data_IF_922266530042
#
_entry.id   IF_922266530042
#
_cell.length_a   1.000
_cell.length_b   1.000
_cell.length_c   1.000
_cell.angle_alpha   90.00
_cell.angle_beta   90.00
_cell.angle_gamma   90.00
#
_symmetry.space_group_name_H-M   'P 1'
#
loop_
_entity.id
_entity.type
_entity.pdbx_description
1 polymer ?
#
# COMPACT_ATOMS: atom_id res chain seq x y z
N UNK A 1 -16.46 -42.52 -9.83
CA UNK A 1 -15.73 -41.75 -10.55
C UNK A 1 -16.23 -40.51 -11.02
N UNK A 2 -17.31 -40.43 -11.09
CA UNK A 2 -17.82 -38.78 -11.36
C UNK A 2 -17.93 -38.23 -10.24
N UNK A 3 -18.04 -38.90 -8.87
CA UNK A 3 -17.84 -37.84 -7.92
C UNK A 3 -16.79 -37.97 -7.60
N UNK A 4 -15.73 -38.25 -7.81
CA UNK A 4 -14.38 -37.94 -7.57
C UNK A 4 -13.65 -37.01 -8.24
N UNK A 5 -14.37 -36.28 -9.39
CA UNK A 5 -13.63 -35.81 -10.63
C UNK A 5 -14.80 -34.46 -10.30
N UNK A 6 -16.16 -34.76 -9.90
CA UNK A 6 -16.36 -33.15 -9.52
C UNK A 6 -16.26 -32.66 -7.91
N UNK A 7 -15.44 -33.66 -7.22
CA UNK A 7 -14.50 -32.71 -6.12
C UNK A 7 -13.24 -32.05 -6.48
N UNK A 8 -12.73 -33.08 -7.73
CA UNK A 8 -11.16 -32.61 -7.82
C UNK A 8 -11.83 -31.01 -8.34
N UNK A 9 -12.99 -31.10 -9.62
CA UNK A 9 -13.07 -29.39 -10.00
C UNK A 9 -13.97 -28.61 -9.07
N UNK A 10 -14.39 -29.10 -7.75
CA UNK A 10 -14.53 -28.19 -6.97
C UNK A 10 -13.53 -27.46 -6.19
N UNK A 11 -12.18 -28.43 -5.66
CA UNK A 11 -10.98 -27.46 -5.29
C UNK A 11 -10.22 -26.66 -6.18
N UNK A 12 -10.17 -26.98 -7.60
CA UNK A 12 -9.55 -26.33 -8.89
C UNK A 12 -10.40 -24.74 -9.01
N UNK A 13 -11.65 -24.87 -8.22
CA UNK A 13 -12.13 -23.66 -8.92
C UNK A 13 -12.15 -22.83 -7.31
N UNK A 14 -12.14 -23.63 -6.04
CA UNK A 14 -11.94 -22.89 -4.94
C UNK A 14 -10.48 -22.23 -4.90
N UNK A 15 -9.40 -23.07 -5.30
CA UNK A 15 -7.97 -22.27 -5.40
C UNK A 15 -7.93 -21.68 -6.19
N UNK A 16 -8.45 -21.47 -7.91
CA UNK A 16 -8.48 -20.42 -8.32
C UNK A 16 -9.44 -19.18 -8.08
N UNK A 17 -10.13 -19.30 -7.32
CA UNK A 17 -11.08 -17.89 -6.93
C UNK A 17 -10.53 -17.10 -5.81
N UNK A 18 -9.60 -18.10 -4.94
CA UNK A 18 -8.74 -17.40 -3.44
C UNK A 18 -7.68 -17.22 -4.18
N UNK A 19 -6.65 -17.61 -4.99
CA UNK A 19 -5.60 -17.17 -6.02
C UNK A 19 -5.93 -15.78 -6.76
N UNK A 20 -7.03 -15.80 -7.41
CA UNK A 20 -7.46 -14.83 -8.10
C UNK A 20 -7.34 -13.38 -7.47
N UNK A 21 -8.72 -13.50 -6.05
CA UNK A 21 -8.71 -12.59 -5.31
C UNK A 21 -7.66 -12.27 -4.32
N UNK A 22 -6.32 -12.68 -4.13
CA UNK A 22 -5.37 -12.33 -3.61
C UNK A 22 -4.74 -11.50 -4.31
N UNK A 23 -4.56 -11.99 -5.57
CA UNK A 23 -3.72 -11.01 -6.69
C UNK A 23 -4.44 -9.84 -7.06
N UNK A 24 -5.61 -10.06 -7.24
CA UNK A 24 -6.67 -8.54 -7.74
C UNK A 24 -7.04 -7.58 -6.42
N UNK A 25 -6.65 -7.97 -5.47
CA UNK A 25 -6.62 -6.98 -4.07
C UNK A 25 -5.50 -6.70 -3.48
N UNK A 26 -4.17 -7.14 -4.14
CA UNK A 26 -2.71 -7.41 -4.80
C UNK A 26 -2.17 -7.23 -2.84
N UNK A 27 -2.77 -8.46 -2.28
CA UNK A 27 -2.87 -9.09 -0.77
C UNK A 27 -0.97 -8.95 -0.86
N UNK A 28 -0.55 -9.70 -1.80
CA UNK A 28 1.48 -9.41 -1.27
C UNK A 28 2.00 -8.25 -1.36
N UNK A 29 1.14 -7.21 -1.53
CA UNK A 29 1.90 -5.71 -1.56
C UNK A 29 0.98 -5.23 -0.18
N UNK A 30 0.06 -5.49 0.01
CA UNK A 30 -0.60 -4.57 1.21
C UNK A 30 -0.64 -5.21 2.08
N UNK A 31 -0.57 -6.51 2.24
CA UNK A 31 -0.66 -7.46 3.86
C UNK A 31 -0.06 -8.80 3.42
N UNK A 32 1.36 -8.66 3.32
CA UNK A 32 2.45 -9.99 2.93
C UNK A 32 2.36 -10.65 3.55
N UNK A 33 2.51 -10.96 5.01
CA UNK A 33 2.48 -12.29 6.60
C UNK A 33 1.20 -12.81 5.89
N UNK A 34 -0.45 -12.49 5.60
CA UNK A 34 -1.48 -12.88 5.36
C UNK A 34 -1.44 -13.48 4.45
N UNK A 35 -0.89 -12.87 3.08
CA UNK A 35 -0.65 -13.75 1.82
C UNK A 35 0.27 -14.90 1.71
N UNK A 36 1.32 -14.77 2.89
CA UNK A 36 1.64 -15.84 2.55
C UNK A 36 1.44 -17.18 3.69
N UNK A 37 0.97 -16.88 4.71
CA UNK A 37 0.09 -17.46 5.45
C UNK A 37 -1.49 -18.33 4.79
N UNK A 38 -1.85 -17.44 3.68
CA UNK A 38 -3.26 -17.52 2.95
C UNK A 38 -2.74 -19.48 2.22
N UNK A 39 -1.30 -18.95 1.12
CA UNK A 39 -0.83 -20.01 0.21
C UNK A 39 -0.40 -20.93 1.23
N UNK A 40 0.05 -21.31 2.16
CA UNK A 40 0.75 -22.10 2.93
C UNK A 40 -0.82 -23.18 3.13
N UNK A 41 -1.51 -22.31 3.97
CA UNK A 41 -2.88 -23.26 4.60
C UNK A 41 -3.60 -23.48 3.29
N UNK A 42 -3.78 -22.65 1.87
CA UNK A 42 -4.39 -23.43 0.58
C UNK A 42 -3.60 -24.78 0.08
N UNK A 43 -2.18 -24.68 0.22
CA UNK A 43 -1.06 -25.81 -0.68
C UNK A 43 -1.60 -26.86 0.74
N UNK A 44 -1.40 -26.56 1.98
CA UNK A 44 -1.57 -28.06 2.91
C UNK A 44 -3.21 -28.25 3.24
N UNK A 45 -3.89 -27.50 2.70
CA UNK A 45 -5.54 -28.13 2.85
C UNK A 45 -6.08 -28.21 1.47
N UNK A 46 -5.39 -28.11 0.12
CA UNK A 46 -5.57 -29.24 -0.76
C UNK A 46 -4.70 -30.41 -0.92
N UNK A 47 -3.65 -30.48 -0.15
CA UNK A 47 -2.85 -31.80 -0.14
C UNK A 47 -3.51 -32.73 0.57
N UNK A 48 -4.47 -32.45 1.86
CA UNK A 48 -4.87 -33.26 2.90
C UNK A 48 -5.62 -33.61 2.75
N UNK A 49 -6.93 -33.07 1.96
CA UNK A 49 -8.02 -33.21 1.27
C UNK A 49 -8.17 -34.59 -0.14
N UNK A 50 -6.83 -33.98 -0.84
CA UNK A 50 -7.07 -35.07 -1.41
C UNK A 50 -6.03 -36.45 -1.41
N UNK A 51 -4.99 -36.00 -0.62
CA UNK A 51 -4.36 -37.69 0.46
C UNK A 51 -5.14 -38.41 0.87
N UNK A 52 -7.03 -37.65 1.46
CA UNK A 52 -7.66 -38.06 1.97
C UNK A 52 -9.08 -38.73 0.70
N UNK A 53 -8.74 -38.25 -0.24
CA UNK A 53 -9.52 -38.73 -1.20
C UNK A 53 -9.16 -39.83 -1.86
N UNK A 54 -7.73 -40.36 -1.88
CA UNK A 54 -6.58 -41.01 -2.25
C UNK A 54 -6.96 -42.32 -1.08
N UNK A 55 -6.45 -42.36 0.07
CA UNK A 55 -6.41 -43.00 0.75
C UNK A 55 -7.96 -43.67 1.37
N UNK A 56 -9.02 -42.72 0.70
CA UNK A 56 -10.35 -43.46 1.27
C UNK A 56 -11.41 -43.38 -0.13
N UNK A 57 -10.71 -43.81 -1.45
CA UNK A 57 -10.92 -43.82 -2.95
C UNK A 57 -12.60 -44.80 -2.60
N UNK A 58 -12.28 -45.65 -1.84
CA UNK A 58 -13.14 -46.93 -1.66
C UNK A 58 -14.55 -46.68 -0.68
N UNK A 59 -14.50 -45.64 -0.02
CA UNK A 59 -15.58 -45.72 1.44
C UNK A 59 -16.25 -44.88 0.83
N UNK A 60 -17.65 -44.66 1.56
CA UNK A 60 -18.94 -44.02 1.51
C UNK A 60 -18.52 -42.33 1.32
N UNK A 61 -18.87 -42.10 -0.16
CA UNK A 61 -18.81 -40.29 -0.32
C UNK A 61 -19.41 -39.34 0.37
N UNK A 62 -20.06 -39.90 1.11
CA UNK A 62 -21.36 -39.09 1.89
C UNK A 62 -20.06 -38.04 3.02
N UNK A 63 -19.15 -38.90 3.49
CA UNK A 63 -18.54 -38.94 4.68
C UNK A 63 -17.64 -37.51 3.96
N UNK A 64 -17.13 -37.95 2.74
CA UNK A 64 -16.18 -36.59 1.95
C UNK A 64 -17.28 -35.22 1.70
N UNK A 65 -17.95 -35.50 1.00
CA UNK A 65 -19.50 -34.51 0.57
C UNK A 65 -19.30 -33.78 2.26
N UNK A 66 -19.62 -33.97 2.86
CA UNK A 66 -20.04 -33.61 4.32
C UNK A 66 -18.83 -32.57 4.70
N UNK A 67 -17.09 -33.26 4.71
CA UNK A 67 -16.30 -32.59 4.84
C UNK A 67 -15.55 -31.60 4.04
N UNK A 68 -16.03 -31.92 2.91
CA UNK A 68 -15.89 -30.68 1.75
C UNK A 68 -16.83 -29.43 2.08
N UNK A 69 -17.98 -29.59 1.97
CA UNK A 69 -18.69 -28.23 2.15
C UNK A 69 -18.62 -28.16 3.12
N UNK A 70 -18.28 -28.23 4.47
CA UNK A 70 -17.99 -27.14 5.67
C UNK A 70 -16.68 -26.60 5.40
N UNK A 71 -16.06 -27.25 4.31
CA UNK A 71 -14.53 -26.26 4.28
C UNK A 71 -14.49 -25.31 3.15
N UNK A 72 -15.89 -25.52 2.36
CA UNK A 72 -16.38 -24.32 1.36
C UNK A 72 -16.91 -23.41 2.20
N UNK A 73 -17.65 -23.29 3.26
CA UNK A 73 -17.84 -22.46 4.20
C UNK A 73 -16.94 -21.74 4.79
N UNK A 74 -15.81 -22.41 4.74
CA UNK A 74 -14.45 -21.83 5.43
C UNK A 74 -13.44 -20.95 4.30
N UNK A 75 -13.77 -21.27 3.34
CA UNK A 75 -13.50 -20.75 1.83
C UNK A 75 -13.78 -19.00 1.95
N UNK A 76 -15.36 -19.17 1.88
CA UNK A 76 -16.13 -18.06 1.79
C UNK A 76 -15.46 -17.13 2.60
N UNK A 77 -15.74 -17.34 3.93
CA UNK A 77 -15.46 -16.89 5.03
C UNK A 77 -13.67 -15.97 4.77
N UNK A 78 -13.09 -16.34 4.74
CA UNK A 78 -11.77 -16.31 3.81
C UNK A 78 -11.57 -15.04 3.17
N UNK A 79 -12.59 -15.59 1.87
CA UNK A 79 -12.79 -14.39 0.79
C UNK A 79 -13.43 -13.26 1.32
N UNK A 80 -14.25 -13.41 2.23
CA UNK A 80 -14.91 -11.88 2.87
C UNK A 80 -13.95 -11.21 4.03
N UNK A 81 -12.91 -12.03 5.01
CA UNK A 81 -11.60 -11.44 5.59
C UNK A 81 -10.82 -10.82 4.37
N UNK A 82 -10.59 -11.19 3.51
CA UNK A 82 -9.70 -10.38 2.16
C UNK A 82 -10.05 -9.59 1.35
N UNK A 83 -11.40 -9.62 2.03
CA UNK A 83 -12.27 -8.02 0.94
C UNK A 83 -11.88 -7.33 2.04
N UNK A 84 -12.41 -7.69 3.35
CA UNK A 84 -12.43 -6.04 4.39
C UNK A 84 -10.97 -5.79 4.81
N UNK A 85 -10.29 -6.65 4.67
CA UNK A 85 -8.90 -6.04 4.81
C UNK A 85 -8.24 -5.23 3.49
N UNK A 86 -9.12 -4.97 2.49
CA UNK A 86 -8.87 -4.49 0.86
C UNK A 86 -9.59 -3.46 1.01
N UNK A 87 -10.74 -3.05 2.33
CA UNK A 87 -11.37 -1.73 1.84
C UNK A 87 -10.62 -0.70 1.98
N UNK A 88 -9.74 -0.56 2.99
CA UNK A 88 -9.02 0.85 3.46
C UNK A 88 -8.04 1.10 1.98
N UNK A 89 -7.34 0.52 1.34
CA UNK A 89 -5.98 0.76 0.69
C UNK A 89 -7.14 0.64 -0.36
N UNK A 90 -7.51 0.24 -0.94
CA UNK A 90 -8.27 -0.72 -2.49
C UNK A 90 -10.14 -0.75 -2.58
N UNK A 91 -10.73 0.63 -2.27
CA UNK A 91 -11.73 0.75 -1.89
C UNK A 91 -12.77 0.57 -3.06
N UNK A 92 -12.39 1.15 -4.27
CA UNK A 92 -13.01 0.65 -5.39
C UNK A 92 -13.08 -0.72 -6.03
N UNK A 93 -11.95 -1.44 -5.99
CA UNK A 93 -11.74 -2.93 -6.27
C UNK A 93 -12.32 -3.80 -5.04
N UNK A 94 -12.47 -3.60 -3.89
CA UNK A 94 -13.09 -3.94 -3.34
C UNK A 94 -14.31 -3.86 -3.01
N UNK A 95 -14.90 -3.11 -2.95
CA UNK A 95 -16.52 -2.17 -3.63
C UNK A 95 -17.30 -3.19 -4.27
N UNK A 96 -16.59 -3.45 -5.49
CA UNK A 96 -17.48 -4.03 -6.60
C UNK A 96 -17.52 -5.12 -6.67
N UNK A 97 -16.37 -6.43 -6.00
CA UNK A 97 -15.64 -7.68 -5.73
C UNK A 97 -17.34 -7.93 -4.11
N UNK A 98 -17.57 -6.77 -3.44
CA UNK A 98 -18.23 -6.96 -2.04
C UNK A 98 -20.14 -7.27 -3.00
N UNK A 99 -20.07 -6.30 -4.28
CA UNK A 99 -21.18 -6.37 -4.83
C UNK A 99 -21.82 -8.29 -5.70
N UNK A 100 -20.54 -8.55 -6.26
CA UNK A 100 -20.77 -10.28 -7.02
C UNK A 100 -20.67 -11.00 -5.90
N UNK A 101 -19.97 -10.51 -4.96
CA UNK A 101 -19.70 -11.56 -3.38
C UNK A 101 -21.29 -11.74 -2.95
N UNK A 102 -21.69 -10.71 -2.75
CA UNK A 102 -23.49 -10.41 -2.10
C UNK A 102 -24.63 -11.02 -3.08
N UNK A 103 -24.35 -11.71 -4.39
CA UNK A 103 -25.28 -11.78 -4.82
C UNK A 103 -25.02 -13.78 -4.28
N UNK A 104 -23.86 -13.85 -4.55
CA UNK A 104 -23.23 -15.27 -4.01
C UNK A 104 -23.91 -15.50 -2.87
N UNK A 105 -23.47 -14.84 -1.80
CA UNK A 105 -24.39 -15.28 -0.55
C UNK A 105 -25.74 -15.14 -0.42
N UNK A 106 -26.37 -14.16 -1.53
CA UNK A 106 -27.85 -14.49 -1.11
C UNK A 106 -28.23 -15.75 -2.21
N UNK A 107 -28.19 -16.13 -3.21
CA UNK A 107 -28.41 -17.47 -3.82
C UNK A 107 -27.87 -18.36 -2.98
N UNK A 108 -26.90 -18.59 -1.79
CA UNK A 108 -26.67 -19.93 -1.01
C UNK A 108 -28.02 -19.90 0.15
N UNK A 109 -28.02 -18.61 0.39
CA UNK A 109 -29.16 -18.41 1.88
C UNK A 109 -30.55 -18.66 1.23
N UNK A 110 -30.42 -18.49 -0.35
CA UNK A 110 -31.93 -18.94 -0.79
C UNK A 110 -32.03 -20.47 -1.08
N UNK A 111 -31.10 -20.95 -1.10
CA UNK A 111 -30.53 -22.55 -1.16
C UNK A 111 -30.80 -23.50 -0.05
N UNK A 112 -30.58 -22.72 1.71
CA UNK A 112 -30.40 -23.06 2.38
C UNK A 112 -31.71 -22.91 3.51
N UNK A 113 -32.62 -22.01 3.05
CA UNK A 113 -34.01 -21.44 3.54
C UNK A 113 -35.04 -22.62 2.72
N UNK A 114 -34.78 -22.52 1.54
CA UNK A 114 -35.27 -23.37 0.43
C UNK A 114 -35.13 -24.97 1.00
N UNK A 115 -34.55 -25.91 1.24
CA UNK A 115 -33.90 -27.00 1.81
C UNK A 115 -35.07 -26.81 3.02
N UNK A 116 -35.05 -26.22 3.86
CA UNK A 116 -35.99 -26.41 5.02
C UNK A 116 -37.48 -26.39 4.64
N UNK A 117 -37.62 -25.01 4.03
CA UNK A 117 -39.18 -24.68 3.63
C UNK A 117 -39.74 -24.87 2.30
N UNK A 118 -39.11 -25.50 1.55
CA UNK A 118 -39.49 -26.00 0.31
C UNK A 118 -40.37 -25.15 -0.63
N UNK A 119 -39.81 -23.95 -0.56
CA UNK A 119 -40.91 -22.65 -0.79
C UNK A 119 -40.74 -22.35 -2.68
N UNK A 120 -39.65 -23.31 -3.19
CA UNK A 120 -39.61 -22.70 -4.66
C UNK A 120 -39.00 -23.85 -5.94
N UNK A 121 -39.66 -24.30 -6.50
CA UNK A 121 -39.69 -25.17 -7.50
C UNK A 121 -38.42 -25.72 -7.85
N UNK A 122 -38.14 -26.66 -7.85
CA UNK A 122 -36.54 -27.39 -7.61
C UNK A 122 -36.17 -28.43 -6.50
N UNK A 123 -34.41 -28.60 -6.79
CA UNK A 123 -34.31 -29.25 -5.82
C UNK A 123 -33.42 -27.62 -5.03
N UNK A 124 -33.11 -27.94 -3.98
CA UNK A 124 -32.52 -26.73 -3.23
C UNK A 124 -31.16 -26.45 -3.64
N UNK A 125 -30.40 -27.69 -3.88
CA UNK A 125 -29.02 -27.86 -4.58
C UNK A 125 -29.00 -26.87 -6.07
N UNK A 126 -30.20 -26.78 -7.04
CA UNK A 126 -29.99 -26.31 -7.77
C UNK A 126 -30.21 -24.81 -7.83
N UNK A 127 -30.51 -23.90 -6.71
CA UNK A 127 -30.40 -22.61 -6.69
C UNK A 127 -28.89 -21.98 -6.22
N UNK A 128 -27.72 -23.10 -5.46
CA UNK A 128 -26.73 -23.07 -5.11
C UNK A 128 -25.76 -22.85 -6.23
N UNK A 129 -26.05 -23.86 -7.33
CA UNK A 129 -25.58 -23.78 -8.96
C UNK A 129 -25.58 -22.90 -9.43
N UNK A 130 -27.24 -22.23 -9.59
CA UNK A 130 -27.43 -21.25 -10.29
C UNK A 130 -26.79 -19.91 -9.72
N UNK A 131 -26.42 -19.91 -8.54
CA UNK A 131 -25.77 -18.95 -7.39
C UNK A 131 -23.69 -18.65 -8.21
N UNK A 132 -23.69 -20.08 -8.03
CA UNK A 132 -22.13 -20.45 -8.36
C UNK A 132 -21.58 -20.34 -10.11
N UNK A 133 -22.52 -19.90 -10.78
CA UNK A 133 -22.44 -20.19 -12.13
C UNK A 133 -22.53 -18.60 -12.61
N UNK A 134 -23.59 -18.08 -12.05
CA UNK A 134 -24.34 -16.34 -12.12
C UNK A 134 -22.97 -15.40 -11.27
N UNK A 135 -22.61 -16.30 -10.41
CA UNK A 135 -21.08 -15.50 -9.32
C UNK A 135 -19.82 -15.47 -10.76
N UNK A 136 -19.76 -16.73 -11.25
CA UNK A 136 -18.69 -16.72 -12.12
C UNK A 136 -18.44 -16.17 -13.55
N UNK A 137 -20.04 -16.13 -14.25
CA UNK A 137 -20.02 -15.29 -15.02
C UNK A 137 -20.18 -13.88 -14.62
N UNK A 138 -20.54 -13.15 -13.48
CA UNK A 138 -20.76 -11.78 -13.18
C UNK A 138 -19.70 -11.40 -12.95
N UNK A 139 -17.95 -12.65 -12.31
CA UNK A 139 -17.02 -12.12 -11.86
C UNK A 139 -16.29 -11.88 -13.21
N UNK A 140 -16.95 -13.05 -14.01
CA UNK A 140 -15.53 -12.61 -15.19
C UNK A 140 -16.02 -11.37 -16.54
N UNK A 141 -17.11 -11.40 -16.33
CA UNK A 141 -17.71 -10.03 -17.23
C UNK A 141 -16.85 -8.66 -16.16
N UNK A 142 -17.37 -8.86 -14.55
CA UNK A 142 -16.52 -7.60 -13.85
C UNK A 142 -15.01 -7.27 -14.05
N UNK A 143 -14.27 -8.58 -14.12
CA UNK A 143 -13.00 -8.51 -14.74
C UNK A 143 -12.58 -8.26 -15.31
N UNK A 144 -13.42 -8.39 -17.01
CA UNK A 144 -12.98 -7.97 -18.41
C UNK A 144 -12.61 -6.42 -18.13
N UNK A 145 -14.19 -5.77 -17.19
CA UNK A 145 -14.53 -4.12 -16.72
C UNK A 145 -13.42 -3.53 -16.11
N UNK A 146 -13.03 -4.40 -14.99
CA UNK A 146 -11.52 -3.52 -14.02
C UNK A 146 -10.48 -3.47 -15.05
N UNK A 147 -10.25 -4.91 -15.49
CA UNK A 147 -8.54 -4.94 -16.11
C UNK A 147 -8.86 -3.87 -17.49
N UNK A 148 -10.07 -3.65 -18.41
CA UNK A 148 -9.91 -2.37 -19.30
C UNK A 148 -9.63 -1.41 -18.81
N UNK A 149 -10.52 -0.84 -17.70
CA UNK A 149 -10.13 0.22 -16.76
C UNK A 149 -8.61 0.77 -16.49
N UNK A 150 -8.26 -0.04 -16.05
CA UNK A 150 -6.80 0.03 -15.13
C UNK A 150 -5.71 0.21 -16.44
N UNK A 151 -6.02 -0.63 -17.68
CA UNK A 151 -5.44 -0.55 -18.88
C UNK A 151 -5.22 0.33 -19.38
N UNK A 152 -6.31 0.85 -19.58
CA UNK A 152 -6.56 2.80 -20.58
C UNK A 152 -5.58 3.42 -19.52
N UNK A 153 -5.82 3.39 -18.10
CA UNK A 153 -5.41 4.34 -17.04
C UNK A 153 -3.58 4.21 -17.00
N UNK A 154 -3.18 3.02 -16.97
CA UNK A 154 -1.67 2.55 -17.07
C UNK A 154 -1.34 3.31 -18.77
N UNK A 155 -2.10 3.20 -19.68
CA UNK A 155 -1.93 3.69 -21.23
C UNK A 155 -1.51 4.95 -21.44
N UNK A 156 -2.52 5.78 -20.55
CA UNK A 156 -2.87 7.18 -20.58
C UNK A 156 -1.46 7.94 -20.23
N UNK A 157 -0.84 7.03 -18.52
CA UNK A 157 0.23 7.63 -17.70
C UNK A 157 1.16 7.38 -18.74
N UNK A 158 1.25 6.21 -19.46
CA UNK A 158 2.62 5.87 -20.12
C UNK A 158 2.80 6.81 -21.46
N UNK A 159 1.79 7.37 -22.18
CA UNK A 159 1.68 8.35 -22.80
C UNK A 159 2.44 9.70 -22.69
N UNK A 160 1.89 10.21 -21.33
CA UNK A 160 1.94 11.19 -20.62
C UNK A 160 3.63 11.70 -20.39
N UNK A 161 4.12 10.32 -19.74
CA UNK A 161 5.47 9.84 -19.63
C UNK A 161 6.03 10.13 -20.72
N UNK A 162 6.01 9.37 -21.89
CA UNK A 162 6.42 9.56 -23.47
C UNK A 162 6.78 10.71 -24.05
N UNK A 163 5.53 11.71 -23.78
CA UNK A 163 5.40 13.04 -24.11
C UNK A 163 6.10 14.20 -23.32
N UNK A 164 6.60 14.16 -21.94
CA UNK A 164 7.42 14.76 -21.32
C UNK A 164 9.17 14.18 -21.41
N UNK A 165 9.08 13.28 -21.52
CA UNK A 165 10.14 12.71 -21.91
C UNK A 165 11.04 13.57 -23.28
N UNK A 166 10.36 13.59 -24.12
CA UNK A 166 10.16 14.12 -25.63
C UNK A 166 10.67 15.71 -25.30
N UNK A 167 9.47 16.36 -24.31
CA UNK A 167 9.52 18.21 -23.96
C UNK A 167 11.02 18.17 -23.57
N UNK A 168 11.24 17.16 -22.24
CA UNK A 168 12.75 17.12 -21.65
C UNK A 168 13.82 17.36 -22.92
N UNK A 169 13.82 16.56 -23.40
CA UNK A 169 14.53 15.94 -24.40
C UNK A 169 14.73 17.59 -25.91
N UNK A 170 13.87 18.01 -25.92
CA UNK A 170 13.92 19.65 -26.37
C UNK A 170 14.82 20.33 -25.88
N UNK A 171 14.69 20.65 -24.62
CA UNK A 171 14.19 21.46 -23.30
C UNK A 171 16.43 21.60 -23.19
N UNK A 172 16.84 20.13 -23.04
CA UNK A 172 17.75 20.03 -23.04
C UNK A 172 19.07 20.59 -24.23
N UNK A 173 18.33 19.92 -25.59
CA UNK A 173 18.95 20.65 -26.56
C UNK A 173 19.25 22.21 -27.26
N UNK A 174 18.13 22.66 -26.43
CA UNK A 174 18.34 24.48 -26.45
C UNK A 174 18.86 24.56 -26.20
N UNK A 175 19.13 23.96 -24.48
CA UNK A 175 19.73 24.62 -23.30
C UNK A 175 21.52 24.27 -24.21
N UNK A 176 21.81 23.18 -24.35
CA UNK A 176 22.96 22.86 -24.98
C UNK A 176 23.18 23.70 -26.13
N UNK A 177 22.58 24.22 -27.16
CA UNK A 177 22.55 25.27 -28.01
C UNK A 177 22.42 26.83 -27.79
N UNK A 178 21.98 26.90 -26.37
CA UNK A 178 21.82 28.24 -26.05
C UNK A 178 23.41 28.22 -25.18
N UNK A 179 24.16 27.69 -24.74
CA UNK A 179 25.32 27.66 -23.84
C UNK A 179 26.74 27.43 -24.72
N UNK A 180 25.96 26.76 -25.89
CA UNK A 180 27.23 26.88 -27.06
C UNK A 180 28.06 28.52 -27.95
N UNK A 181 27.00 28.96 -27.68
CA UNK A 181 26.80 30.57 -27.96
C UNK A 181 27.43 31.50 -27.00
N UNK A 182 27.38 30.97 -25.53
CA UNK A 182 27.88 32.23 -24.27
C UNK A 182 29.23 31.90 -24.67
N UNK A 183 29.55 33.47 -24.42
CA UNK A 183 31.62 33.72 -24.70
C UNK A 183 31.76 33.55 -22.64
N UNK A 184 32.80 32.21 -22.65
CA UNK A 184 33.53 32.12 -22.04
C UNK A 184 33.87 32.62 -20.87
N UNK A 185 33.63 34.03 -20.70
CA UNK A 185 34.03 35.74 -19.73
C UNK A 185 33.13 35.95 -19.43
N UNK A 186 32.18 35.61 -19.44
CA UNK A 186 30.88 36.68 -18.32
C UNK A 186 30.56 35.77 -17.32
N UNK A 187 31.28 35.63 -16.24
CA UNK A 187 30.82 35.85 -14.83
C UNK A 187 29.89 36.56 -14.36
N UNK A 188 28.64 36.49 -13.77
CA UNK A 188 27.63 37.28 -13.14
C UNK A 188 26.49 37.85 -14.16
N UNK A 189 25.62 37.23 -14.80
CA UNK A 189 24.09 37.77 -14.97
C UNK A 189 23.14 36.26 -14.49
N UNK A 190 22.37 36.32 -14.14
CA UNK A 190 21.91 34.89 -14.15
C UNK A 190 20.31 34.91 -15.05
N UNK A 191 20.88 33.88 -15.86
CA UNK A 191 19.33 33.52 -16.90
C UNK A 191 18.36 32.99 -16.36
N UNK A 192 17.41 33.59 -15.64
CA UNK A 192 15.97 33.15 -15.32
C UNK A 192 15.82 32.44 -16.22
N UNK A 193 15.44 30.86 -16.45
CA UNK A 193 14.66 29.96 -17.03
C UNK A 193 13.54 29.46 -16.49
N UNK A 194 12.14 30.18 -17.28
CA UNK A 194 11.08 29.80 -17.10
C UNK A 194 10.77 28.27 -17.61
N UNK A 195 10.45 27.57 -16.91
CA UNK A 195 10.10 25.98 -17.09
C UNK A 195 8.56 25.62 -16.99
N UNK A 196 7.53 26.07 -17.81
CA UNK A 196 6.48 25.82 -18.00
C UNK A 196 6.16 24.66 -17.82
N UNK A 197 6.20 23.63 -17.21
CA UNK A 197 5.12 22.82 -17.12
C UNK A 197 3.61 22.69 -16.84
N UNK A 198 3.07 22.58 -17.62
CA UNK A 198 1.51 22.29 -17.47
C UNK A 198 0.58 21.17 -16.93
N UNK A 199 0.53 20.97 -15.92
CA UNK A 199 -1.22 20.07 -15.24
C UNK A 199 -1.75 20.90 -14.66
N UNK A 200 -3.17 21.11 -14.86
CA UNK A 200 -4.11 21.53 -14.57
C UNK A 200 -4.49 21.17 -13.41
N UNK A 201 -5.06 21.54 -12.30
CA UNK A 201 -5.85 20.86 -11.52
C UNK A 201 -5.02 21.69 -9.84
N UNK A 202 -4.13 22.19 -9.71
CA UNK A 202 -3.83 22.53 -8.86
C UNK A 202 -3.02 24.01 -8.91
N UNK A 203 -3.54 24.97 -8.45
CA UNK A 203 -3.27 26.47 -8.95
C UNK A 203 -1.25 26.09 -8.45
N UNK A 204 -0.26 26.40 -9.58
CA UNK A 204 0.94 26.09 -9.46
C UNK A 204 1.47 27.13 -8.42
N UNK A 205 1.08 27.06 -6.98
CA UNK A 205 1.96 27.95 -6.07
C UNK A 205 3.03 27.83 -5.83
N UNK A 206 3.76 28.84 -6.87
CA UNK A 206 5.49 29.38 -7.18
C UNK A 206 5.49 30.12 -5.37
N UNK A 207 6.69 29.54 -5.13
CA UNK A 207 7.47 30.63 -4.03
C UNK A 207 8.07 31.41 -4.41
N UNK A 208 8.70 32.38 -4.14
CA UNK A 208 9.76 33.48 -4.66
C UNK A 208 11.20 32.67 -3.59
N UNK A 209 12.28 32.93 -4.31
CA UNK A 209 13.41 32.48 -3.63
C UNK A 209 14.04 32.53 -2.29
N UNK A 210 13.31 33.98 -2.00
CA UNK A 210 13.02 34.99 -0.50
C UNK A 210 12.29 34.03 -0.13
N UNK A 211 10.63 33.87 -0.07
CA UNK A 211 10.09 33.51 0.30
C UNK A 211 10.55 31.69 1.11
N UNK A 212 10.85 31.15 0.27
CA UNK A 212 11.31 30.14 0.41
C UNK A 212 12.51 30.03 1.76
N UNK A 213 13.55 30.79 1.05
CA UNK A 213 14.32 31.46 2.54
C UNK A 213 13.94 31.89 3.80
N UNK A 214 12.81 32.55 3.88
CA UNK A 214 11.79 32.86 5.13
C UNK A 214 11.36 31.72 6.08
N UNK A 215 10.85 30.91 5.34
CA UNK A 215 9.83 29.37 5.63
C UNK A 215 11.24 29.04 5.79
N UNK A 216 12.27 28.54 5.63
CA UNK A 216 13.35 27.86 5.49
C UNK A 216 13.67 28.32 7.20
N UNK A 217 13.94 29.18 7.20
CA UNK A 217 14.59 29.84 8.95
C UNK A 217 13.38 29.85 9.92
N UNK A 218 12.23 29.99 9.47
CA UNK A 218 10.71 30.23 10.43
C UNK A 218 10.94 28.53 10.83
N UNK A 219 11.13 27.83 10.14
CA UNK A 219 10.67 26.15 10.42
C UNK A 219 12.19 25.62 11.21
N UNK A 220 13.02 26.04 10.86
CA UNK A 220 14.45 25.75 11.68
C UNK A 220 14.73 26.34 12.88
N UNK A 221 13.64 27.88 13.16
CA UNK A 221 13.67 28.45 14.43
C UNK A 221 12.52 27.74 15.12
N UNK A 222 11.70 27.55 15.02
CA UNK A 222 10.83 26.51 15.79
C UNK A 222 11.03 25.40 15.98
N UNK A 223 12.27 24.89 15.54
CA UNK A 223 12.83 23.50 15.83
C UNK A 223 13.71 23.53 16.44
N UNK A 224 14.40 24.27 16.74
CA UNK A 224 15.61 24.73 17.63
C UNK A 224 15.04 25.56 18.86
N UNK A 225 14.10 26.84 19.11
CA UNK A 225 14.20 27.50 20.34
C UNK A 225 12.87 26.48 21.24
N UNK A 226 11.78 26.04 20.58
CA UNK A 226 11.06 25.08 21.51
C UNK A 226 11.14 23.16 21.30
N UNK A 227 12.66 22.89 21.08
CA UNK A 227 12.78 21.58 21.07
C UNK A 227 11.41 20.45 20.15
N UNK A 228 10.65 21.22 19.41
CA UNK A 228 9.31 20.46 18.85
C UNK A 228 9.56 19.27 18.73
N UNK A 229 10.75 19.09 17.76
CA UNK A 229 10.98 17.75 17.45
C UNK A 229 10.67 16.13 18.54
N UNK A 230 11.21 16.49 19.72
CA UNK A 230 11.30 15.71 20.51
C UNK A 230 9.29 15.66 21.25
N UNK A 231 8.56 15.81 20.65
CA UNK A 231 7.51 15.54 20.86
C UNK A 231 6.98 14.57 19.66
N UNK A 232 6.71 13.00 19.96
CA UNK A 232 6.46 12.24 19.50
C UNK A 232 5.09 11.91 18.71
N UNK A 233 4.25 13.27 18.59
CA UNK A 233 2.91 13.69 18.15
C UNK A 233 2.80 14.57 17.09
N UNK A 234 4.14 15.02 16.70
CA UNK A 234 4.65 16.45 16.14
C UNK A 234 3.92 15.77 14.36
N UNK A 235 3.50 16.59 13.65
CA UNK A 235 3.29 16.60 12.42
C UNK A 235 3.20 17.58 11.00
N UNK A 236 3.52 17.36 10.07
CA UNK A 236 3.33 18.43 8.92
C UNK A 236 2.35 19.50 9.56
N UNK A 237 0.82 18.68 10.00
CA UNK A 237 -0.08 19.81 10.18
C UNK A 237 -0.19 20.58 11.31
N UNK A 238 0.19 19.82 12.39
CA UNK A 238 0.50 20.56 13.92
C UNK A 238 1.63 21.50 13.55
N UNK A 239 2.79 20.80 13.08
CA UNK A 239 4.50 22.03 12.74
C UNK A 239 3.18 23.43 11.72
N UNK A 240 2.47 23.35 10.65
CA UNK A 240 1.52 24.42 10.09
C UNK A 240 1.00 25.38 10.65
N UNK A 241 0.10 24.59 11.97
CA UNK A 241 -0.69 25.73 12.96
C UNK A 241 -0.06 26.46 13.62
N UNK A 242 1.48 25.63 13.87
CA UNK A 242 2.40 26.14 15.04
C UNK A 242 3.25 27.48 14.47
N UNK A 243 3.70 27.39 13.11
CA UNK A 243 4.39 28.46 12.62
C UNK A 243 3.21 29.15 11.59
N UNK A 244 1.76 28.77 11.71
CA UNK A 244 0.84 29.82 11.03
C UNK A 244 1.34 29.54 9.60
N UNK A 245 2.00 28.52 8.73
CA UNK A 245 2.09 28.41 7.64
C UNK A 245 1.22 27.37 6.80
N UNK A 246 0.83 27.49 5.69
CA UNK A 246 0.30 26.38 4.92
C UNK A 246 0.75 24.99 4.82
N UNK A 247 0.78 23.73 5.16
CA UNK A 247 1.53 22.57 5.40
C UNK A 247 2.17 22.30 3.53
N UNK A 248 1.55 23.14 2.80
CA UNK A 248 1.57 22.71 1.34
C UNK A 248 2.41 23.53 1.01
N UNK A 249 3.05 24.52 1.74
CA UNK A 249 4.23 25.48 1.32
C UNK A 249 5.37 24.90 2.42
N UNK A 250 5.22 24.42 3.34
CA UNK A 250 6.70 24.03 4.13
C UNK A 250 6.63 22.18 3.18
N UNK A 251 5.72 21.67 3.08
CA UNK A 251 6.20 20.55 2.06
C UNK A 251 7.02 21.15 0.95
N UNK A 252 6.78 22.46 -0.12
CA UNK A 252 7.17 22.56 -1.11
C UNK A 252 8.64 23.59 -0.67
N UNK A 253 8.64 23.69 0.01
CA UNK A 253 10.43 24.41 1.25
C UNK A 253 11.04 23.56 1.11
N UNK A 254 10.74 22.25 2.08
CA UNK A 254 11.14 21.16 2.26
C UNK A 254 11.96 20.26 1.05
N UNK A 255 10.74 19.81 0.08
CA UNK A 255 11.33 19.21 -0.73
C UNK A 255 12.21 19.87 -1.84
N UNK A 256 12.24 21.42 -2.09
CA UNK A 256 12.29 21.97 -3.17
C UNK A 256 13.42 22.76 -2.62
N UNK A 257 13.70 23.60 -1.84
CA UNK A 257 15.11 23.92 -1.43
C UNK A 257 16.15 23.22 -0.35
N UNK A 258 15.29 22.25 0.71
CA UNK A 258 16.22 21.68 2.10
C UNK A 258 16.81 20.37 1.15
N UNK A 259 15.87 19.58 -0.29
CA UNK A 259 15.85 18.37 -0.63
C UNK A 259 15.64 17.12 0.51
N UNK A 260 14.44 17.76 1.38
CA UNK A 260 14.39 16.58 2.23
C UNK A 260 12.60 16.20 2.44
N UNK A 261 12.21 15.59 3.26
CA UNK A 261 11.19 15.17 3.65
C UNK A 261 10.85 15.42 4.98
N UNK A 262 9.38 15.90 5.56
CA UNK A 262 9.42 16.51 6.68
C UNK A 262 9.67 15.68 7.52
N UNK A 263 9.48 14.12 8.09
CA UNK A 263 9.98 13.13 8.54
C UNK A 263 11.59 12.93 8.54
N UNK A 264 11.96 13.15 7.36
CA UNK A 264 13.79 13.12 7.63
C UNK A 264 14.24 14.32 8.12
N UNK A 265 13.81 15.40 8.25
CA UNK A 265 13.89 16.13 8.99
C UNK A 265 14.08 16.07 10.14
N UNK A 266 12.77 15.77 10.69
CA UNK A 266 12.46 15.76 12.08
C UNK A 266 13.07 14.20 12.57
N UNK A 267 13.62 13.32 11.89
CA UNK A 267 14.38 12.35 12.77
C UNK A 267 15.82 12.69 12.59
N UNK A 268 16.29 14.03 11.87
CA UNK A 268 17.52 14.10 11.86
C UNK A 268 18.07 14.89 12.98
N UNK A 269 16.99 15.63 13.23
CA UNK A 269 17.13 16.94 14.83
C UNK A 269 17.03 15.84 15.90
N UNK A 270 15.99 14.61 15.98
CA UNK A 270 16.08 14.06 16.78
C UNK A 270 17.32 12.95 17.40
N UNK A 271 17.86 12.66 16.17
CA UNK A 271 19.11 11.71 15.83
C UNK A 271 20.34 12.80 16.84
N UNK A 272 20.38 14.13 16.11
CA UNK A 272 21.12 14.50 16.18
C UNK A 272 21.39 14.82 18.11
N UNK A 273 20.12 15.43 18.41
CA UNK A 273 19.83 15.62 19.63
C UNK A 273 20.16 14.09 20.68
N UNK A 274 20.04 13.23 20.30
CA UNK A 274 20.16 11.86 21.04
C UNK A 274 21.42 11.46 20.76
N UNK A 275 22.79 12.23 20.59
CA UNK A 275 23.98 12.24 20.32
C UNK A 275 24.57 12.50 21.78
N UNK A 276 24.38 13.78 22.55
CA UNK A 276 24.62 14.29 23.81
C UNK A 276 24.15 13.16 24.77
N UNK A 277 22.85 13.13 24.67
CA UNK A 277 22.14 12.28 25.35
C UNK A 277 23.52 10.53 25.83
N UNK A 278 23.60 10.32 24.59
CA UNK A 278 24.03 9.16 24.60
C UNK A 278 25.65 9.01 25.31
N UNK A 279 26.57 10.30 24.98
CA UNK A 279 27.50 10.62 24.89
C UNK A 279 27.30 10.86 26.67
N UNK A 280 26.71 11.54 27.30
CA UNK A 280 26.34 12.38 28.38
C UNK A 280 26.31 11.38 29.75
N UNK A 281 25.15 10.52 29.44
CA UNK A 281 24.79 9.54 30.35
C UNK A 281 24.52 8.10 29.85
N UNK A 282 26.02 7.49 30.71
CA UNK A 282 26.00 6.15 30.69
C UNK A 282 25.23 5.31 31.32
N UNK A 283 24.01 5.70 32.39
CA UNK A 283 22.86 5.35 33.19
C UNK A 283 22.17 5.15 32.45
N UNK A 284 21.67 5.92 30.99
CA UNK A 284 20.50 5.93 30.53
C UNK A 284 20.10 4.81 29.77
N UNK A 285 19.59 4.32 30.05
CA UNK A 285 18.90 2.86 28.64
C UNK A 285 18.86 3.37 27.21
N UNK A 286 18.78 2.56 26.22
CA UNK A 286 18.66 3.07 24.84
C UNK A 286 16.80 3.60 24.71
N UNK A 287 16.23 2.77 25.56
CA UNK A 287 14.54 3.10 25.57
C UNK A 287 14.44 4.43 26.12
N UNK A 288 15.39 5.28 27.18
CA UNK A 288 14.75 5.71 27.58
C UNK A 288 15.25 7.14 26.23
N UNK A 289 16.36 7.21 26.09
CA UNK A 289 16.69 7.95 25.20
C UNK A 289 16.37 8.30 23.86
N UNK A 290 15.58 7.02 23.33
CA UNK A 290 14.79 7.14 22.17
C UNK A 290 13.60 7.44 22.53
N UNK A 291 12.58 7.59 23.62
CA UNK A 291 11.13 8.19 24.17
C UNK A 291 11.80 9.60 24.38
N UNK A 292 12.91 9.75 24.73
CA UNK A 292 13.06 11.62 25.58
C UNK A 292 13.42 12.49 24.31
N UNK A 293 13.74 11.78 23.29
CA UNK A 293 13.95 12.47 21.80
C UNK A 293 13.11 11.89 20.95
N UNK A 294 11.73 11.44 21.04
CA UNK A 294 10.32 11.20 20.47
C UNK A 294 9.99 10.70 19.41
N UNK A 295 10.92 9.77 19.69
CA UNK A 295 10.81 8.33 18.81
C UNK A 295 9.41 7.17 19.22
N UNK A 296 8.66 7.01 18.65
CA UNK A 296 7.37 6.27 19.10
C UNK A 296 7.96 4.33 19.17
N UNK A 297 9.58 4.24 18.83
CA UNK A 297 9.82 3.18 18.69
C UNK A 297 11.15 3.22 19.08
N UNK A 298 11.75 1.97 19.51
CA UNK A 298 13.13 1.34 19.25
C UNK A 298 13.68 0.82 18.15
N UNK A 299 12.68 0.37 16.91
CA UNK A 299 13.15 -0.19 15.83
C UNK A 299 13.24 1.06 14.89
N UNK A 300 12.16 1.96 14.67
CA UNK A 300 12.46 3.94 14.27
C UNK A 300 13.52 4.68 14.23
N UNK A 301 14.00 4.87 15.84
CA UNK A 301 15.14 5.04 16.26
C UNK A 301 16.49 4.60 15.70
N UNK A 302 16.76 3.01 15.83
CA UNK A 302 17.77 2.72 14.91
C UNK A 302 17.89 2.85 13.48
N UNK A 303 16.63 2.72 12.85
CA UNK A 303 16.90 2.98 11.80
C UNK A 303 16.93 4.31 11.14
N UNK A 304 16.86 5.15 11.51
CA UNK A 304 16.82 6.90 11.53
C UNK A 304 18.58 7.02 11.90
N UNK A 305 18.74 6.25 13.21
CA UNK A 305 20.51 6.99 13.81
C UNK A 305 21.13 5.82 12.88
N UNK A 306 20.91 4.82 12.37
CA UNK A 306 21.95 4.34 10.92
C UNK A 306 22.13 4.91 9.74
N UNK A 307 20.48 5.24 9.20
CA UNK A 307 20.40 6.57 8.05
C UNK A 307 21.40 7.58 8.17
N UNK A 308 20.87 8.33 8.90
CA UNK A 308 22.23 9.61 9.91
C UNK A 308 23.51 9.28 10.19
N UNK A 309 23.59 8.54 10.79
CA UNK A 309 24.81 8.14 11.29
C UNK A 309 26.22 6.64 10.92
N UNK A 310 25.32 6.11 9.53
CA UNK A 310 26.00 5.07 9.04
C UNK A 310 25.94 4.02 10.15
N UNK A 311 26.04 4.23 11.41
CA UNK A 311 26.42 2.82 12.35
C UNK A 311 24.91 2.70 13.18
N UNK A 312 24.90 1.82 14.16
CA UNK A 312 23.65 1.68 15.29
C UNK A 312 24.17 2.36 16.12
N UNK A 313 23.11 2.98 17.46
CA UNK A 313 23.27 3.46 18.74
C UNK A 313 24.33 2.77 19.77
N UNK A 314 24.02 1.11 19.56
CA UNK A 314 24.55 0.64 20.14
C UNK A 314 26.20 0.45 20.16
N UNK A 315 26.27 0.50 18.76
CA UNK A 315 28.14 0.59 18.45
C UNK A 315 28.57 1.79 18.14
N UNK A 316 27.73 2.89 18.64
CA UNK A 316 28.33 4.19 18.63
C UNK A 316 28.77 4.36 20.09
N UNK A 317 28.02 3.33 21.27
CA UNK A 317 28.05 3.69 22.73
C UNK A 317 29.31 2.31 22.67
N UNK A 318 29.72 1.22 22.09
CA UNK A 318 30.90 0.80 21.83
C UNK A 318 32.64 0.74 21.47
N UNK A 319 32.72 2.33 20.74
CA UNK A 319 33.39 2.84 19.89
C UNK A 319 33.60 4.07 20.08
N UNK A 320 33.23 5.00 21.69
CA UNK A 320 33.40 5.76 22.50
C UNK A 320 33.53 5.76 23.72
#
# INVERSE_FOLDING_TARGET
WVDHLMFLSIRVWILSVVMFTSRFLELKLTHPKFYRNLNIAMVVFLSATTIYQLAFFNTSISHLHQAENLFGFVWVVVVVIMIFMSLRKRSLQAKYYMVAYSLLIAFVALGLIDSHTTMLPGDPFSYFKIGTITEFAGFTYFIAVVIRGNIRKTFELENEVSQNRKELAALTKLLEEKFANVPLDTTSEAVEIEVSTTEEGRSKITLSVDEMAEIEAIILNELEENAHYTNSDLSLSKLAELINIPAYKISLVLNQKMDTTFYDLINSKRVEASLSLLRDNKNLTIEAITADVGFKSKSTFYRAFKKYKGTTPTDFLSKG
#
